data_IF_923512321667
#
_entry.id   IF_923512321667
#
_cell.length_a   1.000
_cell.length_b   1.000
_cell.length_c   1.000
_cell.angle_alpha   90.00
_cell.angle_beta   90.00
_cell.angle_gamma   90.00
#
_symmetry.space_group_name_H-M   'P 1'
#
loop_
_entity.id
_entity.type
_entity.pdbx_description
1 polymer ?
#
# COMPACT_ATOMS: atom_id res chain seq x y z
N UNK A 1 -6.45 -44.31 19.88
CA UNK A 1 -5.97 -43.54 18.29
C UNK A 1 -5.82 -42.23 18.21
N UNK A 2 -4.34 -42.08 19.05
CA UNK A 2 -3.98 -40.59 18.56
C UNK A 2 -2.51 -40.45 18.14
N UNK A 3 -1.91 -39.45 17.79
CA UNK A 3 -0.43 -38.78 17.54
C UNK A 3 -0.40 -38.72 16.16
N UNK A 4 0.06 -37.67 15.74
CA UNK A 4 1.24 -37.54 15.04
C UNK A 4 1.13 -35.97 15.29
N UNK A 5 2.05 -35.23 16.51
CA UNK A 5 2.80 -33.94 16.59
C UNK A 5 3.96 -33.76 16.08
N UNK A 6 4.70 -33.51 14.62
CA UNK A 6 6.25 -33.83 14.60
C UNK A 6 6.86 -32.29 15.30
N UNK A 7 7.48 -32.64 15.74
CA UNK A 7 8.75 -31.81 16.53
C UNK A 7 9.87 -30.95 15.56
N UNK A 8 9.73 -29.59 15.39
CA UNK A 8 10.93 -29.00 14.28
C UNK A 8 12.11 -28.99 15.73
N UNK A 9 13.20 -29.66 15.20
CA UNK A 9 14.48 -29.66 15.20
C UNK A 9 15.18 -28.20 15.06
N UNK A 10 15.75 -27.44 15.75
CA UNK A 10 16.47 -26.22 15.25
C UNK A 10 18.16 -27.09 15.66
N UNK A 11 18.92 -26.60 14.86
CA UNK A 11 20.21 -26.63 15.25
C UNK A 11 21.26 -25.92 14.50
N UNK A 12 21.88 -24.76 14.94
CA UNK A 12 22.55 -24.21 14.45
C UNK A 12 23.91 -25.05 14.21
N UNK A 13 24.36 -24.46 13.71
CA UNK A 13 26.34 -24.59 13.06
C UNK A 13 26.72 -24.05 11.83
N UNK A 14 27.91 -23.01 12.32
CA UNK A 14 28.50 -22.23 11.31
C UNK A 14 29.53 -23.04 10.86
N UNK A 15 29.49 -22.88 9.20
CA UNK A 15 30.48 -22.49 8.47
C UNK A 15 30.77 -23.21 7.21
N UNK A 16 30.84 -22.20 5.99
CA UNK A 16 31.66 -22.12 5.12
C UNK A 16 31.51 -21.93 3.95
N UNK A 17 31.91 -20.41 3.60
CA UNK A 17 32.05 -19.54 2.50
C UNK A 17 32.49 -20.09 1.21
N UNK A 18 31.41 -19.61 0.09
CA UNK A 18 31.90 -19.34 -1.12
C UNK A 18 31.26 -18.23 -2.13
N UNK A 19 32.12 -17.58 -2.64
CA UNK A 19 31.22 -16.37 -3.52
C UNK A 19 31.20 -17.00 -4.32
N UNK A 20 29.81 -15.94 -5.34
CA UNK A 20 29.53 -15.40 -6.82
C UNK A 20 28.30 -15.13 -6.93
N UNK A 21 27.59 -14.01 -7.62
CA UNK A 21 26.68 -13.58 -8.58
C UNK A 21 26.75 -12.11 -7.45
N UNK A 22 26.77 -11.01 -7.90
CA UNK A 22 25.94 -9.99 -7.60
C UNK A 22 24.72 -9.39 -8.21
N UNK A 23 23.29 -10.04 -7.04
CA UNK A 23 22.39 -9.73 -7.12
C UNK A 23 21.59 -8.17 -6.03
N UNK A 24 22.11 -6.98 -6.89
CA UNK A 24 21.99 -5.80 -6.50
C UNK A 24 20.78 -5.91 -5.83
N UNK A 25 21.12 -5.90 -4.57
CA UNK A 25 19.75 -6.30 -3.37
C UNK A 25 18.99 -4.88 -3.39
N UNK A 26 18.16 -4.97 -4.38
CA UNK A 26 16.65 -3.75 -4.14
C UNK A 26 15.88 -4.49 -2.76
N UNK A 27 17.01 -3.32 -2.06
CA UNK A 27 16.40 -3.80 -0.15
C UNK A 27 15.08 -3.83 -0.25
N UNK A 28 14.06 -4.75 0.24
CA UNK A 28 12.25 -4.46 0.82
C UNK A 28 12.54 -4.22 1.38
N UNK A 29 12.83 -2.90 1.66
CA UNK A 29 12.65 -1.82 2.92
C UNK A 29 10.60 -2.46 3.44
N UNK A 30 10.20 -3.76 4.06
CA UNK A 30 9.44 -3.40 4.74
C UNK A 30 9.04 -3.07 5.68
N UNK A 31 8.26 -1.50 5.79
CA UNK A 31 8.17 -0.49 7.00
C UNK A 31 6.98 -0.58 7.14
N UNK A 32 6.52 -0.95 8.31
CA UNK A 32 5.20 -0.99 9.64
C UNK A 32 4.86 0.24 9.91
N UNK A 33 4.30 1.32 8.92
CA UNK A 33 4.24 2.34 9.47
C UNK A 33 3.33 3.01 10.36
N UNK A 34 3.60 2.58 11.80
CA UNK A 34 3.16 2.94 13.23
C UNK A 34 3.59 4.91 13.22
N UNK A 35 2.61 5.67 13.09
CA UNK A 35 3.20 6.98 13.28
C UNK A 35 2.64 7.58 14.64
N UNK A 36 3.54 7.97 15.72
CA UNK A 36 3.24 8.06 17.16
C UNK A 36 2.72 9.38 16.95
N UNK A 37 1.57 9.63 16.37
CA UNK A 37 1.01 10.95 15.94
C UNK A 37 0.49 11.83 17.11
N UNK A 38 0.37 11.41 18.78
CA UNK A 38 0.28 11.54 19.70
C UNK A 38 1.70 12.00 20.69
N UNK A 39 2.79 11.56 20.12
CA UNK A 39 4.16 12.44 20.27
C UNK A 39 4.68 13.31 19.54
N UNK A 40 4.18 13.58 18.65
CA UNK A 40 4.03 15.16 17.72
C UNK A 40 3.14 16.36 17.60
N UNK A 41 3.23 17.04 19.08
CA UNK A 41 1.97 17.97 19.40
C UNK A 41 2.05 19.15 18.42
N UNK A 42 3.48 19.35 18.29
CA UNK A 42 3.10 20.91 17.59
C UNK A 42 2.91 20.66 15.85
N UNK A 43 1.61 21.29 15.71
CA UNK A 43 1.37 20.73 13.67
C UNK A 43 2.53 21.27 12.81
N UNK A 44 3.46 21.72 12.63
CA UNK A 44 4.52 21.87 11.71
C UNK A 44 4.96 20.74 11.72
N UNK A 45 5.40 20.26 12.79
CA UNK A 45 6.24 19.08 13.12
C UNK A 45 5.14 17.95 12.41
N UNK A 46 4.02 17.50 12.24
CA UNK A 46 3.23 16.67 11.40
C UNK A 46 3.29 17.08 10.35
N UNK A 47 3.49 18.51 9.65
CA UNK A 47 3.32 18.61 8.49
C UNK A 47 4.35 18.15 7.88
N UNK A 48 5.80 18.07 8.42
CA UNK A 48 7.16 17.41 8.13
C UNK A 48 7.04 16.54 7.86
N UNK A 49 6.46 15.85 8.90
CA UNK A 49 6.81 14.08 9.28
C UNK A 49 5.64 13.70 7.97
N UNK A 50 4.54 14.16 7.09
CA UNK A 50 3.61 13.61 6.80
C UNK A 50 4.37 14.01 4.93
N UNK A 51 5.37 15.17 4.84
CA UNK A 51 5.95 15.19 3.86
C UNK A 51 6.97 14.39 3.66
N UNK A 52 7.53 13.89 4.59
CA UNK A 52 9.18 12.81 4.03
C UNK A 52 7.91 11.94 4.05
N UNK A 53 6.48 11.20 4.79
CA UNK A 53 6.47 10.24 4.18
C UNK A 53 5.81 9.89 2.79
N UNK A 54 5.37 11.12 2.50
CA UNK A 54 4.87 11.57 0.87
C UNK A 54 6.04 11.19 0.47
N UNK A 55 7.19 11.54 0.30
CA UNK A 55 8.64 11.51 -0.46
C UNK A 55 9.44 10.12 -0.21
N UNK A 56 8.97 9.11 0.80
CA UNK A 56 9.21 8.21 0.94
C UNK A 56 8.64 6.93 -0.37
N UNK A 57 7.42 7.51 -0.12
CA UNK A 57 5.98 6.42 -0.88
C UNK A 57 6.41 7.08 -2.29
N UNK A 58 6.80 8.14 -2.64
CA UNK A 58 7.27 9.17 -4.40
C UNK A 58 8.30 7.82 -4.60
N UNK A 59 9.19 7.80 -3.83
CA UNK A 59 10.71 6.86 -4.18
C UNK A 59 10.00 5.45 -4.00
N UNK A 60 9.40 5.00 -3.83
CA UNK A 60 9.02 3.65 -3.68
C UNK A 60 8.52 2.85 -5.13
N UNK A 61 8.91 1.53 -5.23
CA UNK A 61 9.32 1.05 -6.51
C UNK A 61 7.66 -0.17 -6.81
N UNK A 62 7.17 -0.37 -5.40
CA UNK A 62 5.75 -0.50 -5.51
C UNK A 62 5.47 -0.42 -3.94
N UNK A 63 4.05 0.16 -3.46
CA UNK A 63 3.26 0.42 -2.08
C UNK A 63 2.30 -1.30 -2.32
N UNK A 64 2.46 -1.76 -1.43
CA UNK A 64 1.26 -2.99 -0.88
C UNK A 64 0.57 -2.31 0.57
N UNK A 65 -0.63 -2.13 0.59
CA UNK A 65 -1.70 -1.55 1.44
C UNK A 65 -2.99 -1.64 1.38
N UNK A 66 -3.70 -2.12 2.93
CA UNK A 66 -5.16 -1.54 2.80
C UNK A 66 -5.18 -0.76 3.50
N UNK A 67 -4.49 0.41 2.85
CA UNK A 67 -5.00 2.06 3.70
C UNK A 67 -5.19 2.59 2.98
N UNK A 68 -6.33 3.20 2.39
CA UNK A 68 -6.95 4.24 1.28
C UNK A 68 -6.20 5.80 1.71
N UNK A 69 -5.50 5.68 2.81
CA UNK A 69 -4.79 6.84 2.69
C UNK A 69 -3.70 7.37 2.12
N UNK A 70 -3.30 5.44 2.40
CA UNK A 70 -1.72 5.56 1.30
C UNK A 70 -2.23 5.35 0.20
N UNK A 71 -3.09 4.46 -0.58
CA UNK A 71 -3.17 4.25 -1.58
C UNK A 71 -3.47 5.73 -2.38
N UNK A 72 -4.43 6.15 -2.47
CA UNK A 72 -4.97 7.50 -3.16
C UNK A 72 -3.60 8.78 -3.23
N UNK A 73 -2.50 8.97 -2.66
CA UNK A 73 -1.65 9.92 -2.43
C UNK A 73 -0.52 8.88 -3.46
N UNK A 74 -0.36 7.72 -3.55
CA UNK A 74 0.51 7.43 -4.52
C UNK A 74 0.11 7.35 -6.15
N UNK A 75 -1.00 6.86 -6.26
CA UNK A 75 -1.99 7.07 -7.55
C UNK A 75 -1.27 8.41 -8.37
N UNK A 76 -1.79 9.38 -6.67
CA UNK A 76 -1.55 10.95 -7.53
C UNK A 76 -0.11 11.08 -7.81
N UNK A 77 0.88 10.54 -7.35
CA UNK A 77 2.29 10.30 -7.33
C UNK A 77 2.99 9.46 -8.23
N UNK A 78 1.97 8.51 -9.13
CA UNK A 78 2.57 7.83 -9.96
C UNK A 78 3.46 6.56 -9.80
N UNK A 79 3.31 6.41 -8.15
CA UNK A 79 3.78 5.50 -7.40
C UNK A 79 2.89 4.11 -7.63
N UNK A 80 3.36 2.81 -7.99
CA UNK A 80 2.76 1.55 -8.62
C UNK A 80 2.24 0.99 -7.17
N UNK A 81 0.88 1.09 -7.16
CA UNK A 81 0.01 0.91 -5.75
C UNK A 81 -0.93 -0.49 -5.76
N UNK A 82 0.04 -1.65 -4.62
CA UNK A 82 -1.67 -2.68 -4.82
C UNK A 82 -2.02 -2.23 -3.43
N UNK A 83 -3.68 -1.96 -4.01
CA UNK A 83 -4.59 -2.08 -2.64
C UNK A 83 -4.55 -3.26 -2.02
N UNK A 84 -5.15 -4.41 -0.68
CA UNK A 84 -5.90 -4.94 -0.49
C UNK A 84 -6.73 -4.69 0.25
N UNK A 85 -8.22 -5.35 -0.58
CA UNK A 85 -9.11 -5.20 0.29
C UNK A 85 -9.20 -6.98 1.01
N UNK A 86 -8.77 -6.53 2.24
CA UNK A 86 -8.78 -7.67 3.19
C UNK A 86 -9.63 -7.67 4.29
N UNK A 87 -11.15 -7.56 3.89
CA UNK A 87 -11.94 -7.01 4.84
C UNK A 87 -13.06 -8.34 5.36
N UNK A 88 -12.15 -9.02 6.52
CA UNK A 88 -13.25 -9.63 7.43
C UNK A 88 -13.99 -8.83 8.00
N UNK A 89 -14.65 -7.55 8.14
CA UNK A 89 -15.54 -6.87 8.66
C UNK A 89 -15.82 -5.62 7.56
N UNK A 90 -17.50 -5.66 7.75
CA UNK A 90 -18.59 -4.92 8.43
C UNK A 90 -18.83 -3.82 6.41
N UNK A 91 -19.63 -4.66 5.83
CA UNK A 91 -19.88 -3.73 4.42
C UNK A 91 -19.76 -2.02 4.73
N UNK A 92 -19.89 -1.64 5.52
CA UNK A 92 -20.42 -0.42 5.17
C UNK A 92 -19.37 0.43 5.41
N UNK A 93 -17.98 -0.22 5.57
CA UNK A 93 -16.78 0.44 5.30
C UNK A 93 -16.28 0.56 3.95
N UNK A 94 -16.62 -0.48 2.96
CA UNK A 94 -16.49 -0.79 1.73
C UNK A 94 -17.12 -0.06 0.89
N UNK A 95 -18.03 0.52 1.17
CA UNK A 95 -19.24 0.95 0.19
C UNK A 95 -19.07 2.32 0.63
N UNK A 96 -17.94 3.16 1.38
CA UNK A 96 -17.12 4.38 1.38
C UNK A 96 -16.39 4.48 0.39
N UNK A 97 -15.69 3.25 0.17
CA UNK A 97 -14.42 3.38 -0.44
C UNK A 97 -14.41 2.72 -2.19
N UNK A 98 -15.67 1.83 -2.19
CA UNK A 98 -16.11 1.57 -3.73
C UNK A 98 -15.66 2.21 -4.74
N UNK A 99 -16.21 3.52 -4.87
CA UNK A 99 -15.98 3.77 -6.34
C UNK A 99 -14.31 4.62 -6.40
N UNK A 100 -13.40 4.37 -5.35
CA UNK A 100 -12.33 4.07 -5.78
C UNK A 100 -11.82 3.09 -6.22
N UNK A 101 -12.40 2.04 -5.58
CA UNK A 101 -11.50 0.75 -6.05
C UNK A 101 -10.58 0.48 -6.89
N UNK A 102 -11.70 1.07 -8.56
CA UNK A 102 -11.26 0.86 -9.66
C UNK A 102 -10.04 1.56 -9.85
N UNK A 103 -9.77 2.36 -9.04
CA UNK A 103 -8.64 3.21 -9.24
C UNK A 103 -6.75 2.51 -9.49
N UNK A 104 -7.08 1.55 -8.45
CA UNK A 104 -5.66 0.86 -7.34
C UNK A 104 -5.34 -0.39 -8.22
N UNK A 105 -5.12 -1.12 -8.35
CA UNK A 105 -4.27 -2.58 -8.27
C UNK A 105 -5.07 -3.41 -6.87
N UNK A 106 -5.97 -4.24 -7.44
CA UNK A 106 -7.19 -4.65 -6.47
C UNK A 106 -6.48 -5.52 -6.10
N UNK A 107 -6.86 -6.35 -4.59
CA UNK A 107 -6.30 -7.66 -4.59
C UNK A 107 -7.62 -8.00 -3.38
N UNK A 108 -8.48 -9.09 -3.81
CA UNK A 108 -9.61 -9.12 -2.68
C UNK A 108 -9.62 -10.42 -1.73
N UNK A 109 -9.41 -10.22 -0.80
CA UNK A 109 -9.25 -11.47 -0.26
C UNK A 109 -10.70 -11.58 0.69
N UNK A 110 -10.70 -13.10 0.40
CA UNK A 110 -12.34 -13.89 0.16
C UNK A 110 -11.73 -14.51 2.04
N UNK A 111 -13.51 -14.81 2.92
CA UNK A 111 -13.28 -15.35 3.91
C UNK A 111 -12.43 -16.93 4.00
N UNK A 112 -13.02 -17.32 2.94
CA UNK A 112 -12.29 -18.69 2.47
C UNK A 112 -10.76 -18.80 2.64
N UNK A 113 -9.74 -17.65 2.51
CA UNK A 113 -8.41 -17.53 2.01
C UNK A 113 -8.05 -17.49 0.27
N UNK A 114 -9.31 -17.65 -0.23
CA UNK A 114 -9.41 -17.91 -1.66
C UNK A 114 -8.78 -16.18 -1.48
N UNK A 115 -8.42 -15.35 -3.08
CA UNK A 115 -8.36 -14.14 -3.43
C UNK A 115 -8.19 -14.04 -5.22
N UNK A 116 -8.85 -12.80 -5.32
CA UNK A 116 -9.24 -12.35 -6.86
C UNK A 116 -8.06 -11.08 -6.81
N UNK A 117 -7.63 -10.51 -8.18
CA UNK A 117 -6.82 -9.90 -8.26
C UNK A 117 -7.61 -9.06 -9.56
N UNK A 118 -7.12 -7.64 -9.53
CA UNK A 118 -7.72 -6.93 -10.84
C UNK A 118 -6.56 -6.91 -11.86
N UNK A 119 -5.75 -7.48 -11.74
CA UNK A 119 -4.35 -7.27 -12.50
C UNK A 119 -3.62 -8.89 -12.88
N UNK A 120 -2.94 -9.10 -14.11
CA UNK A 120 -1.95 -10.35 -14.03
C UNK A 120 -1.13 -10.46 -13.27
N UNK A 121 -1.60 -12.22 -11.99
CA UNK A 121 -0.75 -11.91 -11.44
C UNK A 121 0.58 -12.67 -11.92
N UNK A 122 0.53 -13.08 -13.14
CA UNK A 122 2.08 -13.30 -13.60
C UNK A 122 2.97 -12.26 -14.39
N UNK A 123 2.13 -10.94 -14.16
CA UNK A 123 3.39 -9.75 -14.44
C UNK A 123 4.15 -9.28 -13.42
N UNK A 124 5.96 -9.58 -13.84
CA UNK A 124 6.71 -9.27 -12.57
C UNK A 124 6.20 -8.00 -11.73
N UNK A 125 6.50 -8.08 -10.58
CA UNK A 125 6.10 -6.63 -9.61
C UNK A 125 6.39 -5.41 -9.75
N UNK A 126 7.98 -6.17 -10.41
CA UNK A 126 8.86 -4.04 -11.08
C UNK A 126 8.15 -3.92 -12.47
N UNK A 127 7.21 -4.20 -13.02
CA UNK A 127 6.59 -4.01 -14.38
C UNK A 127 4.93 -3.26 -14.37
N UNK A 128 4.52 -3.80 -12.71
CA UNK A 128 3.19 -3.29 -12.68
C UNK A 128 3.34 -2.10 -12.28
N UNK A 129 2.07 -1.00 -13.47
CA UNK A 129 1.50 0.06 -13.30
C UNK A 129 0.44 0.26 -12.75
N UNK A 130 -0.14 1.28 -12.25
CA UNK A 130 -1.17 1.72 -11.88
C UNK A 130 -2.51 2.04 -12.89
N UNK A 131 -3.41 1.35 -12.81
CA UNK A 131 -4.92 1.10 -13.72
C UNK A 131 -5.21 2.74 -14.91
N UNK A 132 -4.11 3.39 -15.41
CA UNK A 132 -5.11 4.29 -15.77
C UNK A 132 -4.79 5.43 -15.28
N UNK A 133 -5.49 6.97 -15.75
CA UNK A 133 -5.47 8.19 -15.32
C UNK A 133 -6.77 8.56 -14.65
N UNK A 134 -7.77 7.71 -14.35
CA UNK A 134 -9.29 8.21 -14.27
C UNK A 134 -9.07 8.82 -13.08
N UNK A 135 -8.52 8.44 -12.11
CA UNK A 135 -8.17 9.63 -11.21
C UNK A 135 -8.21 10.80 -11.11
N UNK A 136 -7.44 11.62 -12.32
CA UNK A 136 -7.21 12.97 -12.53
C UNK A 136 -8.35 13.52 -12.73
N UNK A 137 -9.62 13.05 -13.50
CA UNK A 137 -10.84 13.68 -13.62
C UNK A 137 -11.60 14.22 -12.18
N UNK A 138 -11.49 12.93 -11.72
CA UNK A 138 -11.64 12.92 -10.37
C UNK A 138 -11.06 14.23 -9.35
N UNK A 139 -9.61 14.05 -9.47
CA UNK A 139 -9.32 15.31 -8.99
C UNK A 139 -9.31 16.36 -9.24
N UNK A 140 -9.83 16.83 -10.23
CA UNK A 140 -9.72 18.39 -10.90
C UNK A 140 -11.25 18.60 -10.78
N UNK A 141 -12.40 17.80 -10.34
CA UNK A 141 -13.65 18.49 -10.02
C UNK A 141 -13.29 18.70 -8.67
N UNK A 142 -12.90 17.60 -7.75
CA UNK A 142 -12.20 17.84 -6.18
C UNK A 142 -11.24 19.40 -6.28
N UNK A 143 -10.52 19.68 -6.74
CA UNK A 143 -9.87 20.53 -6.45
C UNK A 143 -10.37 22.08 -7.00
N UNK A 144 -11.42 21.74 -8.02
CA UNK A 144 -12.25 22.74 -8.80
C UNK A 144 -13.43 23.29 -7.44
N UNK A 145 -14.17 21.93 -6.85
CA UNK A 145 -15.13 22.62 -5.47
C UNK A 145 -14.10 23.15 -4.22
N UNK A 146 -12.73 22.62 -4.13
CA UNK A 146 -12.15 23.24 -2.91
C UNK A 146 -11.35 24.47 -3.16
N UNK A 147 -11.61 25.11 -4.31
CA UNK A 147 -11.30 26.41 -4.89
C UNK A 147 -12.28 27.30 -4.79
N UNK A 148 -13.77 26.69 -4.88
CA UNK A 148 -14.90 27.69 -4.79
C UNK A 148 -15.17 27.66 -3.35
N UNK A 149 -14.83 26.47 -3.08
CA UNK A 149 -15.34 26.96 -1.05
C UNK A 149 -14.03 27.82 -0.56
N UNK A 150 -13.17 27.71 -0.87
CA UNK A 150 -12.11 28.46 -0.69
C UNK A 150 -12.56 30.36 -0.81
N UNK A 151 -12.83 30.30 -1.75
CA UNK A 151 -13.22 31.45 -2.27
C UNK A 151 -14.10 31.93 -1.89
N UNK A 152 -15.13 31.55 -1.16
CA UNK A 152 -16.90 31.52 -0.48
C UNK A 152 -17.72 32.04 -2.14
N UNK A 153 -17.51 31.38 -2.99
CA UNK A 153 -18.22 31.03 -4.35
C UNK A 153 -19.16 29.99 -3.91
N UNK A 154 -20.56 30.17 -4.07
CA UNK A 154 -21.75 29.02 -4.32
C UNK A 154 -20.79 27.89 -5.00
#
# INVERSE_FOLDING_TARGET
MAEKRQIIPDRTTPGAAQPAAGRSRAAERRVHLRLPVERIPAPEARFKLAEQLLERLARARLVITSRIHVALPCIAMGTPVIFVDSDLAKKSERARIEEFLPLFNLVTVRPDGSYVTSFDPAIPLCELRNPGDAWREKAEKLAALCTRFAARQP
#
